data_IF_953641776565
#
_entry.id   IF_953641776565
#
_cell.length_a   1.000
_cell.length_b   1.000
_cell.length_c   1.000
_cell.angle_alpha   90.00
_cell.angle_beta   90.00
_cell.angle_gamma   90.00
#
_symmetry.space_group_name_H-M   'P 1'
#
loop_
_entity.id
_entity.type
_entity.pdbx_description
1 polymer ?
#
# COMPACT_ATOMS: atom_id res chain seq x y z
N UNK A 1 20.73 8.26 -2.14
CA UNK A 1 19.75 8.26 -1.22
C UNK A 1 19.07 7.35 -0.69
N UNK A 2 18.49 7.74 0.84
CA UNK A 2 18.11 6.65 2.04
C UNK A 2 16.67 6.81 1.80
N UNK A 3 15.99 5.84 1.50
CA UNK A 3 14.20 6.26 2.01
C UNK A 3 14.05 5.44 2.65
N UNK A 4 12.84 5.58 3.32
CA UNK A 4 12.19 5.32 4.43
C UNK A 4 10.78 4.99 3.83
N UNK A 5 10.68 3.60 3.38
CA UNK A 5 9.55 3.25 3.26
C UNK A 5 7.99 2.87 4.48
N UNK A 6 6.94 3.03 4.09
CA UNK A 6 5.52 2.61 5.23
C UNK A 6 4.52 2.38 4.78
N UNK A 7 3.99 1.49 5.00
CA UNK A 7 2.46 0.98 4.33
C UNK A 7 1.83 0.46 5.26
N UNK A 8 0.58 0.36 5.54
CA UNK A 8 0.05 0.37 6.81
C UNK A 8 -1.92 0.17 5.97
N UNK A 9 -2.04 -0.02 4.75
CA UNK A 9 -3.23 0.00 4.15
C UNK A 9 -3.44 -1.55 4.01
N UNK A 10 -3.14 -2.50 4.28
CA UNK A 10 -3.28 -3.80 4.10
C UNK A 10 -3.30 -4.65 5.45
N UNK A 11 -3.38 -5.99 5.89
CA UNK A 11 -3.25 -6.73 7.20
C UNK A 11 -1.74 -6.53 7.56
N UNK A 12 -0.88 -5.87 6.57
CA UNK A 12 0.65 -6.01 7.19
C UNK A 12 0.82 -4.56 7.39
N UNK A 13 1.59 -4.36 8.34
CA UNK A 13 2.29 -3.61 8.86
C UNK A 13 3.62 -3.49 8.32
N UNK A 14 3.85 -3.01 7.26
CA UNK A 14 5.43 -3.11 6.64
C UNK A 14 6.28 -1.74 6.69
N UNK A 15 7.17 -1.95 6.87
CA UNK A 15 8.67 -0.86 7.18
C UNK A 15 9.41 -1.09 6.11
N UNK A 16 10.71 -0.56 5.44
CA UNK A 16 11.52 -0.66 4.64
C UNK A 16 12.19 0.13 4.48
N UNK A 17 13.44 0.03 4.46
CA UNK A 17 14.83 1.28 3.77
C UNK A 17 15.48 0.65 2.59
N UNK A 18 15.56 1.71 1.95
CA UNK A 18 16.14 1.48 0.72
C UNK A 18 17.26 2.16 -0.16
N UNK A 19 18.00 2.23 -0.73
CA UNK A 19 19.43 2.73 -0.23
C UNK A 19 19.26 3.86 -2.16
N UNK A 20 18.37 3.16 -2.74
CA UNK A 20 17.61 4.03 -4.42
C UNK A 20 17.81 2.64 -5.46
N UNK A 21 19.08 1.42 -4.66
CA UNK A 21 19.61 0.51 -5.59
C UNK A 21 18.25 -0.60 -5.02
N UNK A 22 18.75 -0.82 -3.61
CA UNK A 22 18.48 -2.44 -3.18
C UNK A 22 17.48 -1.80 -2.22
N UNK A 23 16.58 -2.85 -1.70
CA UNK A 23 16.45 -2.97 -0.52
C UNK A 23 16.97 -3.46 1.14
N UNK A 24 17.58 -2.48 2.10
CA UNK A 24 18.48 -2.58 2.74
C UNK A 24 18.21 -3.16 4.18
N UNK A 25 17.08 -3.04 4.75
CA UNK A 25 16.04 -3.94 5.52
C UNK A 25 14.77 -3.42 5.59
N UNK A 26 14.21 -4.51 5.62
CA UNK A 26 12.62 -4.94 5.63
C UNK A 26 11.60 -5.48 6.91
N UNK A 27 10.80 -5.23 7.88
CA UNK A 27 10.19 -5.16 8.69
C UNK A 27 8.76 -5.91 8.48
N UNK A 28 8.16 -6.16 8.67
CA UNK A 28 6.48 -6.97 8.21
C UNK A 28 6.02 -7.65 9.51
N UNK A 29 4.81 -6.85 9.89
CA UNK A 29 3.88 -7.34 11.05
C UNK A 29 2.40 -7.46 10.64
N UNK A 30 1.85 -8.85 10.53
CA UNK A 30 0.77 -9.60 10.34
C UNK A 30 -0.40 -8.97 11.40
N UNK A 31 -0.87 -7.55 11.51
CA UNK A 31 -1.71 -6.96 12.46
C UNK A 31 -2.23 -6.21 12.42
N UNK A 32 -3.85 -6.27 11.52
CA UNK A 32 -4.96 -5.54 10.99
C UNK A 32 -5.72 -4.65 12.29
N UNK A 33 -5.32 -4.80 13.96
CA UNK A 33 -5.97 -4.09 14.70
C UNK A 33 -4.49 -3.07 15.70
N UNK A 34 -3.44 -3.39 15.10
CA UNK A 34 -2.24 -2.91 16.19
C UNK A 34 -1.53 -1.73 15.39
N UNK A 35 -1.78 -1.28 14.11
CA UNK A 35 -0.98 -0.82 13.46
C UNK A 35 -0.53 0.61 14.00
N UNK A 36 -0.47 0.83 14.95
CA UNK A 36 0.20 2.12 15.50
C UNK A 36 1.53 1.46 16.97
N UNK A 37 0.57 0.51 17.16
CA UNK A 37 2.01 0.00 17.90
C UNK A 37 3.19 -0.50 17.31
N UNK A 38 2.92 -1.11 16.00
CA UNK A 38 4.16 -1.80 15.13
C UNK A 38 4.70 -0.86 14.31
N UNK A 39 4.07 0.14 13.73
CA UNK A 39 4.69 1.28 12.84
C UNK A 39 6.23 1.58 13.58
N UNK A 40 6.06 2.30 14.21
CA UNK A 40 7.30 2.90 15.00
C UNK A 40 8.44 1.73 15.52
N UNK A 41 8.05 0.88 15.99
CA UNK A 41 9.03 -0.36 16.56
C UNK A 41 9.79 -1.02 15.01
N UNK A 42 9.37 -0.56 14.04
CA UNK A 42 9.46 -1.54 12.87
C UNK A 42 10.63 -0.65 12.18
N UNK A 43 10.05 0.96 12.33
CA UNK A 43 10.72 1.77 11.69
C UNK A 43 12.24 1.62 12.68
N UNK A 44 12.76 1.49 13.93
CA UNK A 44 13.52 1.26 14.64
C UNK A 44 14.36 0.02 14.22
N UNK A 45 13.64 -1.21 13.60
CA UNK A 45 13.92 -2.29 13.76
C UNK A 45 15.15 -2.03 12.10
N UNK A 46 14.33 -1.56 11.56
CA UNK A 46 14.85 -1.85 9.93
C UNK A 46 16.27 -0.43 10.06
N UNK A 47 16.34 0.42 10.93
CA UNK A 47 17.22 1.33 10.93
C UNK A 47 18.54 0.37 11.28
N UNK A 48 18.07 -0.23 12.69
CA UNK A 48 19.27 -0.88 13.17
C UNK A 48 19.84 -1.89 12.42
N UNK A 49 19.03 -2.76 11.54
CA UNK A 49 19.69 -3.71 10.89
C UNK A 49 20.15 -3.30 9.64
N UNK A 50 20.22 -2.25 8.86
CA UNK A 50 20.58 -1.51 8.03
C UNK A 50 21.85 -0.84 8.65
N UNK A 51 22.24 -0.61 10.30
CA UNK A 51 23.63 0.25 10.52
C UNK A 51 23.22 1.44 10.47
N UNK A 52 21.87 2.17 10.17
CA UNK A 52 21.21 3.54 9.81
C UNK A 52 20.79 4.08 11.11
N UNK A 53 20.96 5.50 11.10
CA UNK A 53 20.18 6.20 12.18
C UNK A 53 19.28 7.10 11.24
N UNK A 54 17.73 7.63 12.14
CA UNK A 54 17.07 8.42 11.35
C UNK A 54 17.74 9.66 10.68
N UNK A 55 18.72 10.20 11.39
CA UNK A 55 19.75 11.45 10.68
C UNK A 55 19.94 11.12 9.08
N UNK A 56 20.35 9.39 8.73
CA UNK A 56 20.56 9.25 7.55
C UNK A 56 19.45 9.03 6.35
N UNK A 57 18.03 8.84 7.13
CA UNK A 57 17.15 9.32 6.16
C UNK A 57 17.12 10.32 5.21
N UNK A 58 16.50 10.45 3.87
CA UNK A 58 16.92 11.62 2.93
C UNK A 58 15.38 11.96 2.30
N UNK A 59 14.61 10.61 2.33
CA UNK A 59 13.04 11.25 1.81
C UNK A 59 12.11 9.36 2.70
N UNK A 60 10.91 10.04 2.33
CA UNK A 60 9.92 8.89 3.09
C UNK A 60 9.09 8.83 2.15
N UNK A 61 8.59 7.52 1.63
CA UNK A 61 7.49 7.38 0.81
C UNK A 61 6.60 6.84 1.58
N UNK A 62 4.99 6.89 1.53
CA UNK A 62 4.28 5.81 2.62
C UNK A 62 3.25 5.58 1.38
N UNK A 63 2.25 4.61 1.49
CA UNK A 63 1.98 3.67 0.83
C UNK A 63 -0.08 5.00 0.96
N UNK A 64 -0.65 5.35 0.00
CA UNK A 64 -1.38 6.26 -0.04
C UNK A 64 -3.01 5.28 0.48
N UNK A 65 -2.55 3.91 -0.03
CA UNK A 65 -4.11 3.27 -0.12
C UNK A 65 -4.34 2.87 -1.35
N UNK A 66 -5.51 2.23 -1.80
CA UNK A 66 -6.67 2.01 -0.83
C UNK A 66 -6.29 1.29 0.39
N UNK A 67 -7.24 1.45 1.50
CA UNK A 67 -7.07 0.50 2.18
C UNK A 67 -8.45 1.03 3.88
N UNK A 68 -8.18 0.21 4.60
CA UNK A 68 -9.19 0.71 5.59
C UNK A 68 -8.66 2.15 6.12
N UNK A 69 -9.16 2.85 6.92
CA UNK A 69 -9.55 3.96 7.29
C UNK A 69 -8.72 4.25 8.26
N UNK A 70 -8.44 3.33 9.73
CA UNK A 70 -7.76 3.44 10.64
C UNK A 70 -5.87 2.97 10.04
N UNK A 71 -6.01 2.05 9.46
CA UNK A 71 -5.00 1.67 9.43
C UNK A 71 -4.12 2.68 8.46
N UNK A 72 -4.61 3.02 7.34
CA UNK A 72 -4.09 3.63 6.85
C UNK A 72 -3.43 4.93 6.91
N UNK A 73 -4.09 5.44 7.60
CA UNK A 73 -4.46 6.92 8.43
C UNK A 73 -2.69 6.72 9.28
N UNK A 74 -2.53 5.31 9.79
CA UNK A 74 -1.51 5.49 10.82
C UNK A 74 -0.23 5.66 9.98
N UNK A 75 0.15 4.86 9.00
CA UNK A 75 1.30 4.81 8.50
C UNK A 75 1.37 6.37 7.92
N UNK A 76 0.04 7.00 6.68
CA UNK A 76 0.69 8.37 6.44
C UNK A 76 1.28 9.21 7.60
N UNK A 77 0.66 8.85 8.49
CA UNK A 77 0.54 10.77 9.89
C UNK A 77 1.96 10.07 10.72
N UNK A 78 2.30 8.82 10.67
CA UNK A 78 3.99 8.33 10.82
C UNK A 78 4.66 8.64 10.16
N UNK A 79 4.44 8.88 8.66
CA UNK A 79 5.51 9.10 7.61
C UNK A 79 5.70 10.03 7.79
N UNK A 80 3.90 11.40 7.53
CA UNK A 80 4.68 12.63 7.49
C UNK A 80 4.83 13.72 8.56
N UNK A 81 4.84 12.82 9.96
CA UNK A 81 5.60 13.05 11.09
C UNK A 81 7.21 12.85 11.36
N UNK A 82 7.49 11.83 10.87
CA UNK A 82 8.87 11.60 10.50
C UNK A 82 9.58 12.40 9.72
N UNK A 83 8.78 12.92 8.57
CA UNK A 83 9.57 13.24 7.61
C UNK A 83 9.92 14.95 7.62
N UNK A 84 8.31 15.55 8.27
CA UNK A 84 8.50 16.97 9.52
C UNK A 84 9.56 17.38 10.27
N UNK A 85 9.55 15.86 11.09
CA UNK A 85 10.15 16.68 12.15
C UNK A 85 12.19 16.60 11.54
N UNK A 86 12.15 15.59 10.53
CA UNK A 86 13.46 15.63 9.87
C UNK A 86 14.03 16.64 9.02
N UNK A 87 12.65 17.60 8.77
CA UNK A 87 13.17 18.41 7.64
C UNK A 87 13.06 17.73 5.65
N UNK A 88 12.92 16.80 5.89
CA UNK A 88 13.01 15.80 4.54
C UNK A 88 11.88 15.80 4.04
N UNK A 89 11.74 15.11 2.81
CA UNK A 89 10.28 15.59 1.65
C UNK A 89 9.91 13.98 2.09
N UNK A 90 8.04 13.85 2.08
CA UNK A 90 7.42 12.84 1.76
C UNK A 90 6.86 13.10 0.67
N UNK A 91 6.77 11.33 0.19
CA UNK A 91 5.80 11.10 -1.04
C UNK A 91 4.93 10.22 -0.91
N UNK A 92 3.79 10.09 -1.58
CA UNK A 92 2.75 8.94 -2.08
C UNK A 92 3.40 7.98 -3.10
N UNK A 93 3.17 6.56 -3.15
CA UNK A 93 2.63 6.15 -3.26
C UNK A 93 1.83 4.75 -3.51
N UNK A 94 0.66 4.50 -4.44
CA UNK A 94 -0.58 3.53 -4.46
C UNK A 94 0.24 2.39 -3.80
N UNK A 95 -1.15 2.02 -2.94
CA UNK A 95 -0.48 0.69 -2.07
C UNK A 95 -1.15 -0.65 -3.24
N UNK A 96 -1.87 -0.52 -4.00
CA UNK A 96 -2.08 -1.20 -4.86
C UNK A 96 -0.89 -1.51 -5.55
N UNK A 97 -0.52 -0.27 -6.71
CA UNK A 97 0.47 0.01 -7.30
C UNK A 97 1.97 -0.75 -6.83
N UNK A 98 2.37 -0.98 -5.72
CA UNK A 98 3.42 -1.27 -4.64
C UNK A 98 3.20 -3.08 -5.20
N UNK A 99 2.13 -3.35 -4.36
CA UNK A 99 1.51 -5.09 -4.65
C UNK A 99 1.82 -5.83 -5.99
N UNK A 100 1.16 -4.66 -6.38
CA UNK A 100 1.21 -5.15 -8.32
C UNK A 100 3.15 -5.04 -8.96
N UNK A 101 4.25 -4.13 -8.40
CA UNK A 101 5.18 -4.57 -8.44
C UNK A 101 5.89 -4.77 -7.66
N UNK A 102 5.76 -5.61 -6.49
CA UNK A 102 5.95 -6.66 -5.90
C UNK A 102 5.92 -7.90 -6.55
N UNK A 103 4.17 -8.13 -7.31
CA UNK A 103 4.55 -9.40 -7.74
C UNK A 103 5.64 -9.48 -9.06
N UNK A 104 5.58 -8.05 -9.80
CA UNK A 104 6.40 -8.03 -10.96
C UNK A 104 7.76 -8.84 -10.80
N UNK A 105 8.25 -8.18 -9.30
CA UNK A 105 9.85 -8.05 -8.56
C UNK A 105 9.88 -9.53 -8.20
N UNK A 106 8.62 -10.26 -8.27
CA UNK A 106 8.84 -11.84 -7.84
C UNK A 106 8.46 -12.78 -8.79
N UNK A 107 8.75 -12.54 -10.24
CA UNK A 107 8.19 -12.94 -11.49
C UNK A 107 6.96 -13.64 -11.58
N UNK A 108 5.96 -14.01 -10.65
CA UNK A 108 4.97 -14.40 -10.49
C UNK A 108 3.97 -13.87 -11.43
N UNK A 109 4.05 -13.07 -12.34
CA UNK A 109 3.07 -12.84 -13.92
C UNK A 109 4.07 -12.74 -15.24
N UNK A 110 4.20 -13.35 -16.02
CA UNK A 110 4.65 -13.25 -17.44
C UNK A 110 4.26 -11.66 -18.31
N UNK A 111 5.45 -11.53 -19.02
CA UNK A 111 5.18 -10.34 -20.03
C UNK A 111 4.24 -10.21 -21.10
N UNK A 112 3.34 -9.37 -20.96
CA UNK A 112 2.47 -8.78 -21.69
C UNK A 112 0.99 -9.75 -20.91
N UNK A 113 1.22 -9.95 -20.07
CA UNK A 113 0.22 -10.97 -19.18
C UNK A 113 -0.32 -9.65 -18.39
N UNK A 114 -2.12 -9.79 -18.74
CA UNK A 114 -3.07 -8.68 -17.84
C UNK A 114 -2.98 -9.61 -16.36
N UNK A 115 -3.78 -9.04 -15.50
CA UNK A 115 -3.71 -9.59 -13.86
C UNK A 115 -4.82 -8.38 -13.24
N UNK A 116 -4.83 -8.35 -12.16
CA UNK A 116 -5.81 -7.50 -11.25
C UNK A 116 -4.80 -7.95 -9.57
N UNK A 117 -4.79 -7.08 -8.46
CA UNK A 117 -4.37 -6.66 -7.77
C UNK A 117 -5.97 -6.63 -6.77
N UNK A 118 -6.55 -7.16 -5.96
CA UNK A 118 -7.52 -7.15 -5.12
C UNK A 118 -7.06 -7.31 -3.44
N UNK A 119 -7.24 -5.88 -2.74
CA UNK A 119 -7.00 -6.41 -1.25
C UNK A 119 -8.74 -6.02 -0.45
N UNK A 120 -8.78 -6.89 0.87
CA UNK A 120 -9.54 -6.27 1.80
C UNK A 120 -10.39 -4.90 1.62
N UNK A 121 -11.35 -4.94 1.24
CA UNK A 121 -12.23 -3.78 1.81
C UNK A 121 -13.24 -3.88 2.73
N UNK A 122 -13.13 -5.06 3.43
CA UNK A 122 -14.19 -5.36 4.08
C UNK A 122 -15.76 -5.35 3.72
N UNK A 123 -16.54 -5.97 4.19
CA UNK A 123 -18.30 -6.10 3.67
C UNK A 123 -18.27 -6.75 2.71
N UNK A 124 -17.33 -7.68 2.38
CA UNK A 124 -17.43 -8.31 0.91
C UNK A 124 -16.96 -7.89 -0.11
N UNK A 125 -16.47 -6.77 0.02
CA UNK A 125 -15.87 -5.50 -1.01
C UNK A 125 -13.99 -6.08 -1.03
N UNK A 126 -13.57 -5.56 -2.37
CA UNK A 126 -12.41 -5.58 -2.49
C UNK A 126 -11.77 -4.11 -2.77
N UNK A 127 -10.94 -3.71 -2.49
CA UNK A 127 -10.15 -2.62 -3.10
C UNK A 127 -9.40 -3.35 -4.51
N UNK A 128 -9.42 -2.60 -5.59
CA UNK A 128 -8.87 -3.40 -6.74
C UNK A 128 -8.26 -2.89 -7.79
N UNK A 129 -7.72 -3.14 -8.66
CA UNK A 129 -7.27 -2.80 -9.81
C UNK A 129 -6.40 -3.37 -10.92
N UNK A 130 -6.87 -3.20 -12.09
CA UNK A 130 -6.44 -4.17 -13.30
C UNK A 130 -4.59 -3.52 -13.70
N UNK A 131 -4.23 -4.47 -13.72
CA UNK A 131 -2.55 -4.09 -14.19
C UNK A 131 -1.67 -4.99 -15.55
N UNK A 132 -1.34 -4.31 -16.29
CA UNK A 132 -0.82 -4.95 -17.38
C UNK A 132 0.77 -5.30 -17.41
N UNK A 133 1.81 -6.33 -17.57
CA UNK A 133 2.85 -6.57 -17.46
C UNK A 133 3.57 -6.09 -18.71
N UNK A 134 4.43 -5.27 -18.77
CA UNK A 134 5.62 -4.61 -19.59
C UNK A 134 6.60 -5.16 -19.54
N UNK A 135 7.61 -4.32 -20.73
CA UNK A 135 8.98 -4.78 -20.73
C UNK A 135 9.84 -3.80 -19.84
N UNK A 136 9.21 -2.63 -18.95
CA UNK A 136 9.74 -1.65 -18.17
C UNK A 136 8.84 -1.46 -16.77
N UNK A 137 7.88 -3.07 -16.47
CA UNK A 137 7.24 -3.09 -15.38
C UNK A 137 5.72 -3.41 -15.72
N UNK A 138 4.97 -2.86 -14.34
CA UNK A 138 3.65 -2.98 -14.44
C UNK A 138 3.03 -1.24 -14.63
N UNK A 139 2.26 -1.79 -15.47
CA UNK A 139 1.42 -0.47 -15.99
C UNK A 139 -0.14 -0.67 -15.19
N UNK A 140 -0.92 -0.12 -14.43
CA UNK A 140 -2.15 0.33 -13.85
C UNK A 140 -3.05 0.67 -14.89
N UNK A 141 -4.43 -0.30 -15.27
CA UNK A 141 -5.13 0.15 -16.24
C UNK A 141 -5.98 0.85 -15.43
N UNK A 142 -6.67 2.29 -15.49
CA UNK A 142 -7.63 2.93 -14.95
C UNK A 142 -7.47 3.41 -13.61
N UNK A 143 -8.51 3.98 -12.67
CA UNK A 143 -7.78 4.02 -11.21
C UNK A 143 -8.41 3.07 -10.20
N UNK A 144 -7.60 2.86 -9.40
CA UNK A 144 -8.22 2.19 -8.04
C UNK A 144 -9.93 2.52 -7.71
N UNK A 145 -10.17 1.25 -7.60
CA UNK A 145 -12.52 0.87 -7.28
C UNK A 145 -12.18 0.16 -6.04
N UNK A 146 -13.68 0.48 -5.35
CA UNK A 146 -14.10 -0.36 -4.70
C UNK A 146 -14.97 -1.17 -4.97
N UNK A 147 -15.57 -2.58 -4.84
CA UNK A 147 -16.28 -3.39 -5.45
C UNK A 147 -16.65 -3.99 -4.70
N UNK A 148 -18.00 -5.33 -4.31
CA UNK A 148 -18.24 -6.57 -4.24
C UNK A 148 -17.38 -7.02 -4.75
N UNK A 149 -16.75 -8.13 -4.37
CA UNK A 149 -15.70 -9.22 -5.28
C UNK A 149 -16.88 -10.18 -6.20
N UNK A 150 -18.11 -10.38 -5.83
CA UNK A 150 -18.64 -11.34 -6.74
C UNK A 150 -19.32 -10.08 -8.03
N UNK A 151 -19.51 -9.10 -7.68
CA UNK A 151 -20.09 -8.22 -9.00
C UNK A 151 -18.52 -7.80 -10.05
N UNK A 152 -17.53 -8.34 -9.40
CA UNK A 152 -16.84 -8.12 -10.89
C UNK A 152 -16.09 -9.57 -11.10
N UNK A 153 -16.60 -10.47 -10.69
CA UNK A 153 -15.90 -11.77 -11.15
C UNK A 153 -16.05 -12.03 -12.50
N UNK A 154 -16.81 -11.60 -12.78
CA UNK A 154 -17.13 -11.76 -14.42
C UNK A 154 -16.05 -10.49 -15.21
N UNK A 155 -15.78 -9.48 -14.96
CA UNK A 155 -14.45 -8.52 -15.46
C UNK A 155 -13.52 -9.35 -15.58
N UNK A 156 -13.06 -9.97 -14.70
CA UNK A 156 -12.03 -10.23 -14.69
C UNK A 156 -11.87 -11.84 -14.23
N UNK A 157 -12.76 -12.60 -14.78
CA UNK A 157 -12.35 -13.61 -15.33
C UNK A 157 -11.09 -13.96 -16.24
N UNK A 158 -10.82 -15.32 -15.50
CA UNK A 158 -9.24 -15.84 -16.46
C UNK A 158 -8.28 -14.58 -16.35
N UNK A 159 -8.66 -13.86 -15.13
CA UNK A 159 -7.28 -13.15 -15.02
C UNK A 159 -6.85 -13.48 -13.49
N UNK A 160 -5.66 -13.43 -13.23
CA UNK A 160 -4.63 -13.94 -12.36
C UNK A 160 -4.86 -12.68 -11.36
N UNK A 161 -5.09 -12.87 -10.13
CA UNK A 161 -5.60 -11.66 -8.56
C UNK A 161 -4.31 -12.52 -7.60
N UNK A 162 -4.25 -11.37 -7.67
CA UNK A 162 -3.10 -10.69 -6.55
C UNK A 162 -3.84 -10.19 -5.13
N UNK A 163 -2.78 -10.30 -3.88
CA UNK A 163 -3.37 -10.15 -2.78
C UNK A 163 -4.46 -10.56 -1.63
N UNK A 164 -5.28 -9.98 -0.68
CA UNK A 164 -5.89 -10.83 0.19
C UNK A 164 -7.10 -11.54 -0.52
N UNK A 165 -7.73 -10.40 -1.25
CA UNK A 165 -8.94 -10.84 -2.11
C UNK A 165 -9.03 -11.97 -3.00
N UNK A 166 -7.95 -12.10 -3.64
CA UNK A 166 -8.16 -13.62 -3.94
C UNK A 166 -8.31 -14.66 -2.99
N UNK A 167 -8.04 -14.90 -1.60
CA UNK A 167 -8.04 -16.13 -0.56
C UNK A 167 -9.37 -15.94 0.16
N UNK A 168 -9.76 -14.15 -0.16
CA UNK A 168 -10.98 -13.89 0.41
C UNK A 168 -12.43 -14.43 0.49
N UNK A 169 -12.12 -14.46 -1.33
CA UNK A 169 -13.34 -14.60 -1.60
C UNK A 169 -12.84 -15.37 -3.27
N UNK A 170 -12.55 -16.58 -2.80
CA UNK A 170 -11.75 -17.66 -3.64
C UNK A 170 -12.96 -18.22 -4.63
N UNK A 171 -14.41 -18.01 -4.40
CA UNK A 171 -15.90 -18.24 -5.28
C UNK A 171 -16.00 -17.77 -6.39
N UNK A 172 -15.38 -16.06 -6.22
CA UNK A 172 -15.60 -14.92 -7.06
C UNK A 172 -14.47 -14.88 -7.68
N UNK A 173 -13.07 -15.11 -7.56
CA UNK A 173 -11.98 -15.04 -8.45
C UNK A 173 -11.72 -16.79 -8.43
N UNK A 174 -10.40 -16.28 -10.10
CA UNK A 174 -9.62 -17.75 -10.53
C UNK A 174 -8.53 -17.48 -9.59
N UNK A 175 -7.56 -18.68 -10.16
CA UNK A 175 -6.21 -18.98 -9.41
C UNK A 175 -5.78 -17.66 -8.91
N UNK A 176 -5.19 -17.36 -8.11
CA UNK A 176 -4.31 -16.79 -7.06
C UNK A 176 -2.86 -17.01 -7.19
N UNK A 177 -1.69 -15.78 -7.79
CA UNK A 177 -1.01 -16.20 -8.09
C UNK A 177 -0.03 -14.49 -6.71
N UNK A 178 1.02 -14.73 -6.35
CA UNK A 178 1.70 -13.94 -5.83
C UNK A 178 1.34 -13.49 -4.15
N UNK A 179 2.11 -12.34 -3.63
CA UNK A 179 2.19 -11.81 -2.36
C UNK A 179 0.46 -11.37 -2.11
N UNK A 180 -0.01 -11.76 -0.41
CA UNK A 180 -1.44 -11.23 0.12
C UNK A 180 -0.95 -9.83 0.32
N UNK A 181 0.06 -9.44 0.57
CA UNK A 181 0.15 -7.88 1.37
C UNK A 181 1.15 -7.05 0.97
N UNK A 182 1.16 -5.69 1.04
CA UNK A 182 1.92 -4.85 0.41
C UNK A 182 3.49 -4.95 1.15
N UNK A 183 4.67 -5.29 0.73
CA UNK A 183 5.92 -5.07 1.03
C UNK A 183 6.30 -3.91 1.13
N UNK A 184 6.80 -3.15 1.79
CA UNK A 184 7.54 -1.73 1.93
C UNK A 184 8.85 -1.82 1.09
N UNK A 185 9.75 -3.23 0.92
CA UNK A 185 10.60 -2.76 0.07
C UNK A 185 9.92 -2.65 -0.97
N UNK A 186 8.73 -3.02 -1.64
CA UNK A 186 8.70 -3.36 -3.13
C UNK A 186 8.32 -1.82 -3.25
N UNK A 187 7.24 -1.15 -2.27
CA UNK A 187 6.80 0.38 -2.30
C UNK A 187 8.32 1.47 -2.60
N UNK A 188 9.24 1.10 -1.50
CA UNK A 188 10.77 2.04 -1.72
C UNK A 188 11.07 1.66 -3.37
N UNK A 189 11.34 0.36 -3.61
CA UNK A 189 12.03 0.48 -5.13
C UNK A 189 11.11 1.02 -5.92
N UNK A 190 9.66 0.88 -5.95
CA UNK A 190 8.93 1.39 -6.95
C UNK A 190 9.06 2.76 -7.19
N UNK A 191 9.10 3.57 -5.68
CA UNK A 191 9.16 4.90 -5.72
C UNK A 191 10.46 5.57 -6.04
N UNK A 192 11.80 4.54 -5.43
CA UNK A 192 12.81 4.90 -6.27
C UNK A 192 13.01 4.92 -7.56
N UNK A 193 12.47 3.97 -8.66
CA UNK A 193 12.24 3.54 -9.89
C UNK A 193 12.02 5.07 -10.70
N UNK A 194 10.53 5.61 -9.76
CA UNK A 194 9.88 6.91 -10.44
C UNK A 194 10.83 7.86 -10.08
N UNK A 195 11.60 8.11 -9.29
CA UNK A 195 12.47 9.55 -9.02
C UNK A 195 13.71 9.11 -9.97
N UNK A 196 14.31 7.91 -10.52
CA UNK A 196 15.03 7.82 -10.92
C UNK A 196 15.31 8.05 -12.28
N UNK A 197 13.83 7.91 -12.66
CA UNK A 197 13.04 7.96 -14.37
C UNK A 197 12.55 9.66 -14.01
N UNK A 198 13.23 10.35 -12.94
CA UNK A 198 12.25 11.99 -12.96
C UNK A 198 11.17 12.17 -13.03
N UNK A 199 10.27 11.53 -12.54
CA UNK A 199 9.03 11.05 -12.49
C UNK A 199 8.44 11.93 -11.45
N UNK A 200 7.30 12.50 -10.88
CA UNK A 200 7.08 12.92 -9.62
C UNK A 200 6.36 11.58 -9.21
N UNK A 201 6.86 11.64 -7.84
CA UNK A 201 5.68 11.01 -6.80
C UNK A 201 4.28 11.86 -6.38
N UNK A 202 3.07 11.30 -6.78
CA UNK A 202 2.02 12.03 -5.81
C UNK A 202 2.68 12.58 -3.97
N UNK A 203 2.07 13.63 -3.75
CA UNK A 203 1.69 13.45 -2.54
C UNK A 203 0.81 12.64 -1.22
N UNK A 204 1.95 12.56 0.03
CA UNK A 204 1.48 11.58 0.64
C UNK A 204 0.17 11.91 1.08
N UNK A 205 -1.07 11.67 0.52
CA UNK A 205 -2.23 11.98 0.53
C UNK A 205 -3.31 10.77 0.98
N UNK A 206 -3.87 10.50 1.58
CA UNK A 206 -5.04 9.12 1.16
C UNK A 206 -6.30 9.25 0.87
N UNK A 207 -6.21 7.92 -0.70
CA UNK A 207 -6.54 7.90 -0.91
C UNK A 207 -8.06 7.09 -0.61
N UNK A 208 -9.21 7.67 -0.27
CA UNK A 208 -10.55 7.38 0.34
C UNK A 208 -11.50 7.18 -1.34
N UNK A 209 -11.31 5.39 -1.70
CA UNK A 209 -12.72 5.34 -2.39
C UNK A 209 -13.81 4.86 -1.43
N UNK A 210 -13.94 4.89 -0.84
CA UNK A 210 -15.48 4.78 0.47
C UNK A 210 -15.16 5.81 1.26
N UNK A 211 -16.64 6.62 1.46
CA UNK A 211 -16.89 7.27 2.63
C UNK A 211 -16.63 7.15 4.20
N UNK A 212 -16.17 7.57 4.82
CA UNK A 212 -16.21 7.22 6.25
C UNK A 212 -17.81 7.27 6.53
N UNK A 213 -17.80 5.32 7.19
CA UNK A 213 -19.20 5.46 7.74
C UNK A 213 -19.47 6.18 8.92
N UNK A 214 -18.95 7.62 9.50
CA UNK A 214 -19.80 8.53 10.26
C UNK A 214 -21.05 8.69 10.24
N UNK A 215 -22.26 8.04 10.73
CA UNK A 215 -23.50 9.12 10.78
C UNK A 215 -23.07 10.14 11.51
N UNK A 216 -23.55 11.42 10.92
CA UNK A 216 -23.94 12.93 11.81
C UNK A 216 -24.45 12.06 13.19
N UNK A 217 -23.60 12.69 14.53
CA UNK A 217 -24.71 12.40 15.65
C UNK A 217 -26.31 13.19 15.54
N UNK A 218 -27.35 13.11 15.96
CA UNK A 218 -28.75 13.26 15.67
C UNK A 218 -28.26 14.40 16.29
N UNK A 219 -29.37 15.42 15.88
CA UNK A 219 -28.97 16.82 16.13
C UNK A 219 -29.82 16.95 18.03
N UNK A 220 -28.54 17.86 18.37
CA UNK A 220 -28.70 17.42 20.35
C UNK A 220 -30.27 18.35 20.23
N UNK A 221 -31.33 17.78 20.56
CA UNK A 221 -32.23 18.26 21.67
C UNK A 221 -31.78 19.54 22.07
N UNK A 222 -31.95 20.69 21.82
CA UNK A 222 -32.20 21.89 22.49
C UNK A 222 -32.65 21.57 23.89
N UNK A 223 -31.58 21.81 25.01
CA UNK A 223 -31.85 21.48 26.82
C UNK A 223 -31.99 22.85 27.03
N UNK A 224 -33.12 23.72 26.47
CA UNK A 224 -33.09 24.85 26.95
C UNK A 224 -35.21 25.14 27.58
N UNK A 225 -35.51 25.30 28.95
CA UNK A 225 -36.99 25.48 29.28
C UNK A 225 -36.87 26.81 28.60
#
# INVERSE_FOLDING_TARGET
MLLLAIDTATSAIAVALHDGEHVLAESSTLDARRHGEYVAPGIVEVLARAGRTAADVSAVVAGTGPGPFTGLRVGLVTARTFAFARGIPVFGACSLDALAHQTWLQDAVELGQSFVVATDARRKEVYWARYDVTAGGVVRKGAPMVAKAEAIAEEVRGLPVIGRGAVLYAESFGARVGPLDVSAGALADLAARMLAAGQQLPDAEPMYLRRPDATPPPARKSALP
#
